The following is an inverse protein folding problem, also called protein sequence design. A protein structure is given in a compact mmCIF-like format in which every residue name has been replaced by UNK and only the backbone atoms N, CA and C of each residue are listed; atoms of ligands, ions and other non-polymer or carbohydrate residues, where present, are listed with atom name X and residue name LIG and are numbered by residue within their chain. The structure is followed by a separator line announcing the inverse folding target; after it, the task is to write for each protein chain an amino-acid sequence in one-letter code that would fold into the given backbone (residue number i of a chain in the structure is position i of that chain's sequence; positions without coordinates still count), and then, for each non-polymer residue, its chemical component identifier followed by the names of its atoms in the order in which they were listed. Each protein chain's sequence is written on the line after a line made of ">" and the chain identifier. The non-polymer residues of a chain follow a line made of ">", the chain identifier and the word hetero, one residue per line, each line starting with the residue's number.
data_IF_406387889493
#
_entry.id   IF_406387889493
#
_cell.length_a   1.000
_cell.length_b   1.000
_cell.length_c   1.000
_cell.angle_alpha   90.00
_cell.angle_beta   90.00
_cell.angle_gamma   90.00
#
_symmetry.space_group_name_H-M   'P 1'
#
loop_
_entity.id
_entity.type
_entity.pdbx_description
1 polymer ?
#
# COMPACT_ATOMS: atom_id res chain seq x y z
N UNK A 1 -5.16 9.41 10.80
CA UNK A 1 -4.17 8.13 9.64
C UNK A 1 -2.81 7.96 11.09
N UNK A 2 -3.70 7.10 11.97
CA UNK A 2 -2.67 6.57 12.90
C UNK A 2 -0.91 5.72 12.55
N UNK A 3 -0.28 6.32 13.24
CA UNK A 3 0.89 5.14 12.72
C UNK A 3 1.84 4.93 14.35
N UNK A 4 2.31 3.77 14.46
CA UNK A 4 3.31 3.42 15.66
C UNK A 4 4.23 2.54 15.36
N UNK A 5 5.67 2.82 15.43
CA UNK A 5 6.58 2.35 15.55
C UNK A 5 7.26 2.13 16.59
N UNK A 6 8.12 0.87 16.54
CA UNK A 6 9.01 0.59 17.94
C UNK A 6 10.62 -0.14 17.23
N UNK A 7 11.93 0.21 18.09
CA UNK A 7 13.12 -0.81 17.45
C UNK A 7 13.75 -1.60 18.84
N UNK A 8 14.14 -2.36 18.67
CA UNK A 8 14.85 -2.66 20.21
C UNK A 8 16.16 -2.94 19.69
N UNK A 9 16.93 -2.47 20.27
CA UNK A 9 18.99 -2.91 20.59
C UNK A 9 19.14 -4.28 21.35
N UNK A 10 18.78 -5.44 20.65
CA UNK A 10 18.70 -6.39 21.48
C UNK A 10 20.25 -6.52 21.88
N UNK A 11 21.44 -6.19 20.78
CA UNK A 11 23.06 -6.19 21.23
C UNK A 11 23.38 -5.20 22.40
N UNK A 12 22.70 -4.39 22.98
CA UNK A 12 22.99 -3.97 23.80
C UNK A 12 22.39 -4.08 25.33
N UNK A 13 21.71 -5.40 24.92
CA UNK A 13 21.33 -6.14 26.56
C UNK A 13 22.23 -6.88 27.21
N UNK A 14 22.22 -6.99 28.30
CA UNK A 14 22.80 -7.39 29.32
C UNK A 14 23.20 -9.06 29.02
N UNK A 15 22.54 -9.51 28.09
CA UNK A 15 22.58 -11.27 27.98
C UNK A 15 23.06 -11.46 26.88
N UNK A 16 23.45 -10.33 26.24
CA UNK A 16 23.82 -10.58 24.95
C UNK A 16 25.44 -10.05 24.60
N UNK A 17 26.08 -9.51 26.21
CA UNK A 17 27.37 -9.14 26.02
C UNK A 17 28.66 -10.22 25.97
N UNK A 18 27.90 -11.49 26.32
CA UNK A 18 28.43 -13.03 25.48
C UNK A 18 28.66 -13.09 24.15
N UNK A 19 28.24 -12.38 23.45
CA UNK A 19 28.15 -12.75 21.56
C UNK A 19 28.65 -11.43 20.94
N UNK A 20 29.20 -10.70 21.83
CA UNK A 20 30.23 -9.08 20.89
C UNK A 20 31.53 -9.85 20.53
N UNK A 21 31.55 -10.50 20.82
CA UNK A 21 33.22 -10.63 20.13
C UNK A 21 32.75 -11.20 18.52
N UNK A 22 31.52 -11.77 18.03
CA UNK A 22 31.07 -11.81 16.48
C UNK A 22 29.91 -11.21 16.31
N UNK A 23 29.29 -10.82 17.04
CA UNK A 23 27.75 -9.90 16.74
C UNK A 23 28.12 -8.68 17.18
N UNK A 24 28.27 -7.88 16.35
CA UNK A 24 28.23 -6.32 16.09
C UNK A 24 27.07 -5.43 16.38
N UNK A 25 25.94 -6.04 15.98
CA UNK A 25 24.56 -5.05 16.18
C UNK A 25 23.69 -6.36 15.97
N UNK A 26 22.52 -6.15 16.59
CA UNK A 26 21.26 -6.84 16.51
C UNK A 26 20.13 -6.23 16.69
N UNK A 27 19.42 -5.63 15.78
CA UNK A 27 17.93 -4.68 16.12
C UNK A 27 16.73 -4.97 15.25
N UNK A 28 16.01 -5.36 16.17
CA UNK A 28 14.31 -5.95 15.75
C UNK A 28 13.74 -4.14 15.42
N UNK A 29 12.84 -3.85 14.63
CA UNK A 29 12.18 -3.43 14.27
C UNK A 29 10.59 -3.70 14.28
N UNK A 30 9.70 -2.96 14.64
CA UNK A 30 8.35 -3.59 14.19
C UNK A 30 7.47 -1.90 13.84
N UNK A 31 6.75 -2.28 12.78
CA UNK A 31 6.10 -0.98 12.40
C UNK A 31 4.35 -1.40 11.89
N UNK A 32 3.36 -0.07 12.44
CA UNK A 32 2.24 -0.31 12.17
C UNK A 32 1.80 1.13 11.47
N UNK A 33 1.07 0.98 10.37
CA UNK A 33 0.55 2.55 9.96
C UNK A 33 -0.55 2.39 9.20
N UNK A 34 -1.56 3.24 9.39
CA UNK A 34 -3.01 3.23 8.27
C UNK A 34 -2.74 4.61 7.42
N UNK A 35 -3.21 4.29 6.70
CA UNK A 35 -3.15 5.09 5.39
C UNK A 35 -4.28 5.26 4.94
N UNK A 36 -4.85 6.66 4.01
CA UNK A 36 -5.70 6.74 3.02
C UNK A 36 -5.59 7.08 2.08
N UNK A 37 -6.29 6.72 0.52
CA UNK A 37 -6.14 7.03 -0.65
C UNK A 37 -7.41 7.29 -0.98
N UNK A 38 -7.95 9.10 -1.94
CA UNK A 38 -8.97 9.89 -1.88
C UNK A 38 -8.17 9.63 -3.74
N UNK A 39 -7.38 9.17 -4.27
CA UNK A 39 -7.05 9.47 -5.56
C UNK A 39 -8.09 9.18 -7.12
N UNK A 40 -9.66 8.98 -6.67
CA UNK A 40 -10.59 8.48 -7.48
C UNK A 40 -11.67 10.19 -8.25
N UNK A 41 -10.79 11.23 -7.70
CA UNK A 41 -11.16 12.67 -8.48
C UNK A 41 -12.41 13.31 -7.27
N UNK A 42 -12.48 14.74 -7.72
CA UNK A 42 -13.70 15.34 -6.77
C UNK A 42 -14.79 14.69 -7.40
N UNK A 43 -15.92 14.80 -6.74
CA UNK A 43 -17.71 14.92 -6.74
C UNK A 43 -17.89 13.70 -7.67
N UNK A 44 -16.98 12.98 -7.17
CA UNK A 44 -17.66 11.03 -8.36
C UNK A 44 -18.54 10.40 -6.95
N UNK A 45 -19.00 10.93 -5.97
CA UNK A 45 -19.81 10.31 -5.21
C UNK A 45 -21.63 10.83 -5.76
N UNK A 46 -21.77 12.09 -6.48
CA UNK A 46 -22.34 12.61 -6.72
C UNK A 46 -23.23 12.33 -8.14
N UNK A 47 -24.15 12.54 -8.04
CA UNK A 47 -25.42 12.79 -9.57
C UNK A 47 -24.60 14.57 -10.33
N UNK A 48 -23.72 14.33 -10.99
CA UNK A 48 -23.88 15.33 -11.57
C UNK A 48 -24.29 16.01 -12.54
N UNK A 49 -24.99 17.02 -13.29
CA UNK A 49 -25.67 17.63 -14.59
C UNK A 49 -24.50 16.95 -15.41
N UNK A 50 -24.99 16.77 -16.93
CA UNK A 50 -24.79 17.44 -18.09
C UNK A 50 -25.45 17.82 -19.43
N UNK A 51 -25.20 18.60 -20.34
CA UNK A 51 -26.09 18.98 -21.28
C UNK A 51 -26.05 17.18 -22.21
N UNK A 52 -27.39 17.00 -22.37
CA UNK A 52 -27.97 16.34 -23.14
C UNK A 52 -28.12 16.47 -24.49
N UNK A 53 -28.19 17.56 -25.02
CA UNK A 53 -28.42 17.87 -26.28
C UNK A 53 -29.51 19.53 -26.03
N UNK A 54 -30.47 19.44 -27.32
CA UNK A 54 -31.05 20.80 -27.41
C UNK A 54 -32.52 20.48 -27.93
N UNK A 55 -33.33 20.89 -27.29
CA UNK A 55 -34.78 20.36 -27.89
C UNK A 55 -35.43 21.82 -28.55
N UNK A 56 -36.70 21.93 -29.34
CA UNK A 56 -37.04 22.97 -30.25
C UNK A 56 -38.51 23.60 -29.58
N UNK A 57 -38.79 24.81 -28.69
CA UNK A 57 -39.75 25.19 -28.73
C UNK A 57 -40.09 26.34 -28.63
N UNK A 58 -41.40 26.55 -29.93
CA UNK A 58 -41.54 28.13 -29.93
C UNK A 58 -40.80 28.95 -30.83
N UNK A 59 -39.92 28.26 -31.51
CA UNK A 59 -39.00 28.52 -32.60
C UNK A 59 -37.53 28.76 -32.08
N UNK A 60 -37.52 28.11 -30.65
CA UNK A 60 -36.55 28.61 -29.61
C UNK A 60 -35.83 27.30 -29.64
N UNK A 61 -34.22 27.51 -29.57
CA UNK A 61 -33.58 26.28 -28.80
C UNK A 61 -33.08 25.86 -27.35
N UNK A 62 -33.42 24.85 -26.38
CA UNK A 62 -33.19 24.93 -25.29
C UNK A 62 -32.28 23.64 -25.08
N UNK A 63 -31.40 24.17 -23.96
CA UNK A 63 -30.35 22.88 -23.32
C UNK A 63 -30.94 22.26 -22.79
N UNK A 64 -30.76 20.51 -22.66
CA UNK A 64 -31.62 19.94 -21.77
C UNK A 64 -30.52 19.50 -21.44
N UNK A 65 -30.74 19.50 -19.74
CA UNK A 65 -30.11 19.12 -18.52
C UNK A 65 -29.93 17.56 -18.00
N UNK A 66 -29.35 16.77 -17.77
CA UNK A 66 -29.64 15.44 -16.72
C UNK A 66 -28.50 14.82 -16.29
N UNK A 67 -28.41 14.17 -15.34
CA UNK A 67 -27.80 13.00 -14.85
C UNK A 67 -26.73 12.49 -15.84
N UNK A 68 -24.90 12.86 -15.53
CA UNK A 68 -23.97 12.44 -16.02
C UNK A 68 -23.44 10.77 -15.48
N UNK A 69 -24.17 10.53 -14.27
CA UNK A 69 -23.64 9.36 -13.95
C UNK A 69 -24.31 8.72 -12.69
N UNK A 70 -24.47 7.32 -12.45
CA UNK A 70 -24.86 7.13 -11.07
C UNK A 70 -24.12 7.59 -9.96
N UNK A 71 -25.31 8.29 -8.93
CA UNK A 71 -24.44 8.85 -7.69
C UNK A 71 -24.27 7.49 -6.78
N UNK A 72 -23.30 7.63 -5.75
CA UNK A 72 -23.03 6.84 -4.77
C UNK A 72 -22.21 7.74 -3.59
N UNK A 73 -23.48 7.93 -2.55
CA UNK A 73 -23.43 8.54 -1.25
C UNK A 73 -22.74 7.89 0.10
N UNK A 74 -22.34 6.71 -0.60
CA UNK A 74 -21.66 5.99 0.73
C UNK A 74 -19.79 5.84 0.53
N UNK A 75 -19.92 6.17 -1.21
CA UNK A 75 -18.04 6.59 -1.63
C UNK A 75 -17.15 7.33 -0.69
N UNK A 76 -16.35 6.45 -0.12
CA UNK A 76 -15.29 6.59 1.27
C UNK A 76 -14.14 6.33 0.72
N UNK A 77 -12.67 6.96 1.25
CA UNK A 77 -11.92 6.72 1.31
C UNK A 77 -11.28 5.43 1.19
N UNK A 78 -10.30 4.44 0.11
CA UNK A 78 -9.52 3.86 0.34
C UNK A 78 -8.86 3.47 1.83
N UNK A 79 -9.08 2.52 2.18
CA UNK A 79 -7.96 2.23 3.41
C UNK A 79 -6.68 1.41 3.56
N UNK A 80 -5.09 1.79 3.49
CA UNK A 80 -4.51 1.10 3.70
C UNK A 80 -3.89 1.09 5.04
N UNK A 81 -3.80 -0.44 5.56
CA UNK A 81 -3.46 -1.13 6.53
C UNK A 81 -2.05 -1.81 6.22
N UNK A 82 -0.73 -1.15 6.86
CA UNK A 82 0.56 -1.57 6.73
C UNK A 82 1.11 -1.66 7.77
N UNK A 83 2.11 -2.76 7.94
CA UNK A 83 2.81 -3.53 9.18
C UNK A 83 3.89 -4.00 8.61
N UNK A 84 4.85 -3.87 9.20
CA UNK A 84 6.43 -4.14 9.28
C UNK A 84 7.20 -4.61 9.80
N UNK A 85 7.69 -5.70 9.69
CA UNK A 85 8.82 -6.48 11.01
C UNK A 85 9.89 -5.98 10.45
N UNK A 86 11.23 -5.59 10.87
CA UNK A 86 12.39 -5.57 10.42
C UNK A 86 13.26 -6.34 11.51
N UNK A 87 14.67 -7.10 11.11
CA UNK A 87 15.67 -7.35 11.39
C UNK A 87 16.73 -6.78 11.17
N UNK A 88 17.50 -6.17 11.74
CA UNK A 88 18.99 -5.08 11.21
C UNK A 88 20.04 -6.14 12.11
N UNK A 89 21.24 -6.28 11.30
CA UNK A 89 22.19 -7.62 11.61
C UNK A 89 23.63 -7.05 11.44
N UNK A 90 24.77 -6.97 12.15
CA UNK A 90 26.00 -6.63 11.95
C UNK A 90 27.15 -7.73 12.80
N UNK A 91 27.72 -7.90 11.81
CA UNK A 91 28.52 -9.73 12.33
C UNK A 91 29.98 -8.99 12.34
N UNK A 92 31.07 -9.27 12.77
CA UNK A 92 32.69 -9.26 12.57
C UNK A 92 32.86 -8.06 12.36
N UNK A 93 31.83 -6.95 13.60
CA UNK A 93 33.20 -5.58 13.95
C UNK A 93 32.29 -4.68 12.68
N UNK A 94 31.52 -5.61 11.79
CA UNK A 94 30.77 -4.57 10.64
C UNK A 94 30.97 -5.20 9.10
N UNK A 95 32.15 -6.09 9.17
CA UNK A 95 32.16 -6.69 7.96
C UNK A 95 31.48 -7.25 7.30
N UNK A 96 30.22 -8.44 7.68
CA UNK A 96 29.29 -8.76 7.27
C UNK A 96 27.77 -7.95 8.25
N UNK A 97 26.98 -7.63 7.17
CA UNK A 97 25.78 -7.13 7.47
C UNK A 97 24.87 -6.97 6.49
N UNK A 98 23.64 -6.47 6.74
CA UNK A 98 22.39 -6.81 6.31
C UNK A 98 21.17 -6.65 7.20
N UNK A 99 20.05 -6.87 6.55
CA UNK A 99 18.60 -6.62 7.13
C UNK A 99 17.71 -7.74 6.15
N UNK A 100 16.61 -8.24 7.42
CA UNK A 100 15.62 -9.17 6.53
C UNK A 100 14.34 -8.08 7.10
N UNK A 101 13.53 -7.93 5.99
CA UNK A 101 11.88 -7.52 6.49
C UNK A 101 11.04 -8.26 5.52
N UNK A 102 9.94 -8.30 6.64
CA UNK A 102 8.71 -9.07 6.45
C UNK A 102 7.46 -7.67 6.38
N UNK A 103 6.74 -7.81 4.83
CA UNK A 103 5.71 -6.58 5.18
C UNK A 103 4.71 -7.03 4.83
N UNK A 104 3.57 -6.79 5.22
CA UNK A 104 1.98 -6.57 4.82
C UNK A 104 1.22 -6.04 4.76
N UNK A 105 0.58 -5.27 3.53
CA UNK A 105 -0.12 -3.99 3.11
C UNK A 105 -1.34 -4.79 2.64
N UNK A 106 -2.05 -4.28 3.26
CA UNK A 106 -3.79 -4.49 2.80
C UNK A 106 -4.63 -3.14 3.05
N UNK A 107 -4.60 -3.21 1.65
CA UNK A 107 -5.97 -2.46 0.67
C UNK A 107 -6.99 -2.64 0.97
N UNK A 108 -7.94 -1.90 2.04
CA UNK A 108 -9.32 -2.22 1.79
C UNK A 108 -10.47 -1.17 0.95
N UNK A 109 -11.12 -1.38 0.77
CA UNK A 109 -11.94 -0.32 0.15
C UNK A 109 -12.19 0.29 -1.18
N UNK A 110 -11.49 -0.78 -1.82
CA UNK A 110 -11.03 -0.26 -3.13
C UNK A 110 -11.75 0.48 -4.26
N UNK A 111 -11.37 1.06 -4.41
CA UNK A 111 -12.39 2.40 -5.52
C UNK A 111 -12.10 1.90 -6.77
N UNK A 112 -13.63 1.81 -7.29
CA UNK A 112 -13.28 1.43 -8.95
C UNK A 112 -15.03 1.66 -9.71
N UNK A 113 -14.84 1.49 -10.69
CA UNK A 113 -15.93 1.76 -11.78
C UNK A 113 -16.71 0.27 -12.36
N UNK A 114 -17.60 -0.46 -11.30
CA UNK A 114 -18.44 -1.40 -11.39
C UNK A 114 -19.36 -1.84 -12.39
N UNK A 115 -20.08 -2.49 -12.74
CA UNK A 115 -21.34 -2.92 -13.56
C UNK A 115 -22.15 -2.60 -12.66
N UNK A 116 -23.45 -1.68 -12.98
CA UNK A 116 -24.83 -1.33 -12.15
C UNK A 116 -25.58 -2.28 -13.13
N UNK A 117 -26.59 -2.94 -12.87
CA UNK A 117 -27.86 -3.14 -13.50
C UNK A 117 -29.02 -1.97 -13.94
N UNK A 118 -29.28 -2.05 -14.82
CA UNK A 118 -29.86 -1.06 -16.02
C UNK A 118 -31.29 -2.04 -16.30
N UNK A 119 -32.49 -1.59 -15.48
CA UNK A 119 -33.01 -1.18 -13.92
C UNK A 119 -32.41 -1.51 -13.04
N UNK A 120 -32.10 -0.55 -11.79
CA UNK A 120 -32.68 0.64 -11.90
C UNK A 120 -31.99 1.80 -11.74
N UNK A 121 -30.64 1.67 -12.24
CA UNK A 121 -29.67 2.44 -12.48
C UNK A 121 -29.97 2.69 -13.46
N UNK A 122 -29.58 4.36 -14.23
CA UNK A 122 -29.54 5.15 -15.50
C UNK A 122 -28.28 5.14 -16.10
N UNK A 123 -27.18 4.57 -15.49
CA UNK A 123 -25.93 4.53 -16.22
C UNK A 123 -25.35 2.58 -15.70
N UNK A 124 -25.22 2.18 -16.86
CA UNK A 124 -24.96 0.74 -17.18
C UNK A 124 -23.64 0.78 -15.86
N UNK A 125 -22.55 1.54 -14.90
CA UNK A 125 -21.65 1.55 -14.04
C UNK A 125 -21.99 2.82 -12.98
N UNK A 126 -21.41 2.30 -12.06
CA UNK A 126 -21.29 3.19 -10.47
C UNK A 126 -19.77 2.89 -10.17
N UNK A 127 -19.18 3.80 -9.76
CA UNK A 127 -18.39 3.88 -8.48
C UNK A 127 -18.66 3.29 -7.35
N UNK A 128 -17.94 2.28 -6.56
CA UNK A 128 -17.81 1.99 -4.93
C UNK A 128 -17.19 1.46 -4.33
N UNK A 129 -16.90 1.38 -3.07
CA UNK A 129 -15.69 0.64 -2.80
C UNK A 129 -16.00 -0.52 -2.97
N UNK A 130 -15.15 -1.59 -3.65
CA UNK A 130 -15.72 -3.08 -3.84
C UNK A 130 -14.24 -3.18 -3.70
N UNK A 131 -13.97 -4.48 -2.39
CA UNK A 131 -12.84 -5.37 -2.63
C UNK A 131 -11.20 -4.81 -1.59
N UNK A 132 -11.18 -5.66 -1.07
CA UNK A 132 -9.61 -5.58 -0.38
C UNK A 132 -8.39 -6.74 -1.07
N UNK A 133 -7.68 -5.88 -1.35
CA UNK A 133 -5.95 -6.17 -1.99
C UNK A 133 -5.19 -6.27 -0.21
N UNK A 134 -4.44 -7.60 -0.73
CA UNK A 134 -3.54 -8.02 -0.11
C UNK A 134 -1.76 -8.18 -0.64
N UNK A 135 -1.27 -7.13 -0.63
CA UNK A 135 0.33 -7.34 -1.29
C UNK A 135 0.99 -7.60 0.41
N UNK A 136 2.10 -8.81 0.34
CA UNK A 136 2.88 -9.32 1.14
C UNK A 136 4.12 -9.91 1.03
N UNK A 137 5.24 -10.14 1.31
CA UNK A 137 6.71 -10.34 0.82
C UNK A 137 7.55 -10.20 2.09
N UNK A 138 8.58 -10.54 1.53
CA UNK A 138 10.22 -10.84 2.16
C UNK A 138 11.04 -10.52 1.31
N UNK A 139 11.55 -9.25 2.22
CA UNK A 139 12.62 -8.72 1.89
C UNK A 139 14.29 -8.82 2.31
N UNK A 140 15.10 -9.12 2.00
CA UNK A 140 16.74 -9.21 2.69
C UNK A 140 17.69 -8.39 1.65
N UNK A 141 18.60 -8.03 2.47
CA UNK A 141 20.08 -7.26 1.65
C UNK A 141 21.07 -7.98 2.69
N UNK A 142 21.68 -8.26 2.01
CA UNK A 142 23.12 -8.84 2.53
C UNK A 142 24.32 -7.86 1.74
N UNK A 143 25.22 -7.14 3.25
CA UNK A 143 26.30 -6.57 2.10
C UNK A 143 27.77 -7.29 3.33
N UNK A 144 28.76 -7.48 2.60
CA UNK A 144 30.14 -8.79 3.18
C UNK A 144 31.29 -8.17 2.46
N UNK A 145 32.02 -6.96 3.75
CA UNK A 145 33.48 -6.41 2.76
C UNK A 145 34.20 -7.80 3.02
N UNK A 146 34.69 -8.83 1.89
CA UNK A 146 35.50 -9.74 2.17
C UNK A 146 36.68 -9.29 2.02
N UNK A 147 37.23 -8.20 1.23
CA UNK A 147 38.48 -7.69 1.50
C UNK A 147 38.36 -6.53 1.96
N UNK A 148 39.40 -5.48 2.97
CA UNK A 148 39.89 -4.60 3.10
C UNK A 148 40.98 -4.13 3.42
N UNK A 149 42.06 -3.85 2.49
CA UNK A 149 43.54 -3.89 2.41
C UNK A 149 43.86 -2.53 2.13
N UNK A 150 45.09 -1.67 2.06
CA UNK A 150 45.08 -0.75 2.10
C UNK A 150 45.09 -0.15 0.26
N UNK A 151 45.78 -1.21 -0.36
CA UNK A 151 45.51 -0.49 -1.55
C UNK A 151 44.21 -1.20 -2.28
N UNK A 152 43.40 -2.23 -1.62
CA UNK A 152 42.38 -3.23 -2.64
C UNK A 152 41.55 -3.40 -1.15
N UNK A 153 39.81 -2.96 -2.09
CA UNK A 153 38.99 -3.53 -1.21
C UNK A 153 37.63 -4.18 -2.28
N UNK A 154 37.27 -5.17 -1.90
CA UNK A 154 36.18 -5.88 -2.40
C UNK A 154 34.84 -6.15 -1.21
N UNK A 155 33.93 -5.38 -1.99
CA UNK A 155 32.62 -5.88 -1.26
C UNK A 155 31.37 -6.32 -2.30
N UNK A 156 30.65 -7.70 -1.24
CA UNK A 156 29.99 -8.24 -2.51
C UNK A 156 28.14 -7.77 -1.54
N UNK A 157 27.37 -7.14 -2.42
CA UNK A 157 26.13 -7.06 -1.88
C UNK A 157 25.03 -7.94 -2.30
N UNK A 158 24.44 -8.71 -1.91
CA UNK A 158 23.18 -9.40 -2.03
C UNK A 158 21.53 -9.27 -1.66
N UNK A 159 21.01 -8.67 -2.53
CA UNK A 159 19.81 -8.38 -2.17
C UNK A 159 18.44 -8.61 -3.08
N UNK A 160 17.05 -9.29 -2.40
CA UNK A 160 16.08 -10.32 -2.71
C UNK A 160 15.52 -9.72 -2.02
N UNK A 161 13.91 -10.39 -2.74
CA UNK A 161 12.48 -9.82 -2.50
C UNK A 161 11.81 -10.81 -3.11
N UNK A 162 10.61 -11.03 -2.52
CA UNK A 162 9.40 -11.93 -2.72
C UNK A 162 8.48 -11.15 -2.44
N UNK A 163 7.41 -11.67 -3.40
CA UNK A 163 6.22 -10.52 -3.27
C UNK A 163 4.75 -11.65 -3.74
N UNK A 164 3.75 -11.27 -2.71
CA UNK A 164 2.54 -12.57 -3.20
C UNK A 164 1.53 -11.23 -3.45
N UNK A 165 0.57 -11.12 -3.70
CA UNK A 165 -0.28 -10.41 -4.26
C UNK A 165 -1.72 -11.65 -4.51
N UNK A 166 -2.70 -10.77 -3.48
CA UNK A 166 -4.22 -11.35 -3.14
C UNK A 166 -4.89 -10.59 -3.48
N UNK A 167 -6.55 -11.05 -3.75
CA UNK A 167 -7.35 -10.32 -3.74
C UNK A 167 -7.97 -11.54 -2.51
N UNK A 168 -8.48 -10.57 -1.49
CA UNK A 168 -9.23 -11.27 0.29
C UNK A 168 -10.24 -11.54 -0.20
N UNK A 169 -10.79 -10.25 -0.55
CA UNK A 169 -12.59 -10.31 -1.32
C UNK A 169 -12.64 -8.99 -2.41
N UNK A 170 -13.44 -9.61 -3.25
CA UNK A 170 -13.58 -8.63 -4.55
C UNK A 170 -15.25 -8.09 -4.81
N UNK A 171 -16.18 -8.61 -3.77
CA UNK A 171 -17.42 -8.12 -4.03
C UNK A 171 -18.40 -9.07 -3.11
N UNK A 172 -19.18 -7.84 -2.65
CA UNK A 172 -20.32 -7.83 -1.51
C UNK A 172 -21.66 -8.67 -2.32
N UNK A 173 -21.64 -8.83 -3.62
CA UNK A 173 -22.90 -9.30 -4.25
C UNK A 173 -22.62 -10.26 -4.64
N UNK A 174 -23.33 -11.30 -4.16
CA UNK A 174 -23.93 -12.53 -4.40
C UNK A 174 -24.50 -12.33 -5.67
#
# INVERSE_FOLDING_TARGET
>A
FPAVSAGWRISDEPFMQGTKSWLTDLKLRADYGVTGNQGFGSYKSLATMTGFGYYMYNGKSYQVWGPARNENVFLHWEKGKNWNIGLDWALFNGNLYGSFNYYNRTQQDLVGDYPAPMPPYLFSSTFENVGTMRNSGFEFDITWNAVKTKDFSYTLNIVGATMSNKFVHFSKRE
#
